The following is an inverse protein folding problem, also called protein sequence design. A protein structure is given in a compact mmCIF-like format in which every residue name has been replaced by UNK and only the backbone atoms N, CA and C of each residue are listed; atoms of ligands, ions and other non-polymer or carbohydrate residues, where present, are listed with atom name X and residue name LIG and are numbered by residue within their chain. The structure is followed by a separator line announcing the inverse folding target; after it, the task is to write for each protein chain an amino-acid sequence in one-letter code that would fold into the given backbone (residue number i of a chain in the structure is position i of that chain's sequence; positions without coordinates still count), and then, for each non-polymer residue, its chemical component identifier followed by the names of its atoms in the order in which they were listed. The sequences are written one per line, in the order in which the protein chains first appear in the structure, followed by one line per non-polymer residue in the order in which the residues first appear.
data_IF_188667072999
#
_entry.id   IF_188667072999
#
_cell.length_a   1.000
_cell.length_b   1.000
_cell.length_c   1.000
_cell.angle_alpha   90.00
_cell.angle_beta   90.00
_cell.angle_gamma   90.00
#
_symmetry.space_group_name_H-M   'P 1'
#
loop_
_entity.id
_entity.type
_entity.pdbx_description
1 polymer ?
#
# COMPACT_ATOMS: atom_id res chain seq x y z
N UNK A 1 9.11 -1.96 17.42
CA UNK A 1 8.64 -2.75 18.49
C UNK A 1 8.25 -3.92 18.12
N UNK A 2 9.41 -4.55 18.39
CA UNK A 2 9.49 -6.26 17.83
C UNK A 2 8.67 -7.29 18.10
N UNK A 3 7.23 -7.58 17.60
CA UNK A 3 6.54 -8.55 18.12
C UNK A 3 6.70 -9.83 16.79
N UNK A 4 7.43 -11.00 17.27
CA UNK A 4 7.59 -11.92 16.80
C UNK A 4 6.24 -12.84 17.26
N UNK A 5 6.11 -13.43 16.30
CA UNK A 5 4.90 -14.77 16.26
C UNK A 5 3.91 -14.20 15.88
N UNK A 6 3.42 -15.31 14.51
CA UNK A 6 2.37 -16.27 14.32
C UNK A 6 2.75 -17.19 13.35
N UNK A 7 3.15 -18.20 14.36
CA UNK A 7 3.06 -19.62 13.51
C UNK A 7 1.60 -19.91 14.17
N UNK A 8 0.88 -20.05 12.48
CA UNK A 8 -0.54 -21.01 13.10
C UNK A 8 -0.67 -21.37 11.44
N UNK A 9 -0.74 -22.81 11.42
CA UNK A 9 -0.94 -23.59 10.84
C UNK A 9 -2.35 -23.44 9.87
N UNK A 10 -1.85 -23.85 9.09
CA UNK A 10 -3.13 -24.12 7.47
C UNK A 10 -4.72 -24.02 7.99
N UNK A 11 -5.53 -23.81 7.90
CA UNK A 11 -6.78 -23.84 7.56
C UNK A 11 -7.17 -23.32 6.08
N UNK A 12 -7.29 -24.33 4.99
CA UNK A 12 -7.80 -23.87 3.83
C UNK A 12 -9.27 -23.06 4.46
N UNK A 13 -9.66 -21.94 3.69
CA UNK A 13 -11.04 -21.19 3.67
C UNK A 13 -11.36 -20.27 4.57
N UNK A 14 -11.14 -19.28 4.51
CA UNK A 14 -12.09 -18.09 5.33
C UNK A 14 -11.53 -16.59 5.30
N UNK A 15 -11.66 -15.81 4.39
CA UNK A 15 -11.39 -14.85 4.99
C UNK A 15 -9.88 -14.31 4.37
N UNK A 16 -9.10 -13.90 3.32
CA UNK A 16 -8.61 -12.59 3.14
C UNK A 16 -8.49 -11.87 3.63
N UNK A 17 -8.73 -11.46 5.60
CA UNK A 17 -8.79 -10.52 5.93
C UNK A 17 -7.85 -9.00 5.41
N UNK A 18 -8.49 -8.32 5.24
CA UNK A 18 -7.78 -6.98 4.44
C UNK A 18 -6.80 -6.27 5.60
N UNK A 19 -5.32 -6.53 4.83
CA UNK A 19 -4.37 -5.93 5.10
C UNK A 19 -4.57 -5.00 6.15
N UNK A 20 -3.92 -4.98 7.30
CA UNK A 20 -4.71 -3.27 8.49
C UNK A 20 -3.80 -2.51 7.45
N UNK A 21 -2.96 -2.66 6.76
CA UNK A 21 -1.72 -2.03 5.96
C UNK A 21 -2.33 -1.11 4.66
N UNK A 22 -3.56 -1.93 4.01
CA UNK A 22 -3.79 -1.50 3.05
C UNK A 22 -5.23 -0.55 3.34
N UNK A 23 -5.70 -0.96 5.04
CA UNK A 23 -6.95 -0.41 5.08
C UNK A 23 -6.60 1.30 5.52
N UNK A 24 -5.40 1.28 5.73
CA UNK A 24 -5.04 2.77 5.99
C UNK A 24 -4.83 3.96 4.86
N UNK A 25 -5.41 3.53 3.58
CA UNK A 25 -5.34 4.40 2.68
C UNK A 25 -6.77 4.84 1.97
N UNK A 26 -7.28 5.96 1.86
CA UNK A 26 -8.90 5.96 1.31
C UNK A 26 -8.97 4.87 0.32
N UNK A 27 -10.76 5.06 0.75
CA UNK A 27 -10.96 3.53 -0.35
C UNK A 27 -10.81 3.74 -1.95
N UNK A 28 -11.04 5.27 -1.73
CA UNK A 28 -11.49 5.58 -3.36
C UNK A 28 -10.02 6.04 -3.88
N UNK A 29 -8.86 5.87 -2.69
CA UNK A 29 -7.43 5.26 -3.75
C UNK A 29 -7.04 3.91 -3.96
N UNK A 30 -7.46 3.24 -3.15
CA UNK A 30 -7.32 1.94 -3.27
C UNK A 30 -7.21 1.13 -4.95
N UNK A 31 -8.03 1.41 -5.42
CA UNK A 31 -7.58 1.06 -6.85
C UNK A 31 -6.91 1.61 -7.63
N UNK A 32 -6.74 2.90 -7.36
CA UNK A 32 -5.26 3.36 -7.90
C UNK A 32 -4.32 2.74 -7.21
N UNK A 33 -3.74 2.76 -6.57
CA UNK A 33 -2.81 2.00 -5.76
C UNK A 33 -2.71 0.71 -6.37
N UNK A 34 -3.60 -0.06 -6.35
CA UNK A 34 -3.97 -1.47 -7.14
C UNK A 34 -2.63 -1.64 -8.11
N UNK A 35 -3.36 -1.14 -9.23
CA UNK A 35 -2.96 -0.75 -10.40
C UNK A 35 -1.70 -0.74 -10.60
N UNK A 36 -0.73 0.79 -9.66
CA UNK A 36 0.26 1.20 -9.41
C UNK A 36 1.22 0.04 -8.97
N UNK A 37 1.04 -1.06 -8.28
CA UNK A 37 1.88 -1.84 -7.63
C UNK A 37 1.59 -3.00 -8.83
N UNK A 38 0.59 -3.28 -9.18
CA UNK A 38 0.67 -4.60 -10.42
C UNK A 38 1.37 -4.15 -11.37
N UNK A 39 1.03 -3.08 -11.86
CA UNK A 39 2.21 -1.96 -13.15
C UNK A 39 3.68 -2.45 -12.75
N UNK A 40 3.94 -2.13 -11.47
CA UNK A 40 5.49 -2.37 -11.45
C UNK A 40 6.06 -4.10 -10.60
N UNK A 41 4.95 -4.73 -11.20
CA UNK A 41 5.53 -5.98 -10.62
C UNK A 41 4.81 -6.30 -9.20
N UNK A 42 4.98 -5.18 -8.47
CA UNK A 42 4.68 -5.65 -6.71
C UNK A 42 3.13 -6.13 -6.84
N UNK A 43 3.40 -7.08 -5.44
CA UNK A 43 2.10 -7.36 -4.72
C UNK A 43 1.45 -6.19 -4.31
N UNK A 44 0.37 -5.79 -4.30
CA UNK A 44 -0.45 -4.98 -3.71
C UNK A 44 -0.42 -4.62 -1.90
N UNK A 45 0.39 -5.52 -1.24
CA UNK A 45 1.00 -5.53 0.05
C UNK A 45 1.88 -5.74 0.27
N UNK A 46 2.86 -6.03 -0.29
CA UNK A 46 4.30 -6.12 -0.88
C UNK A 46 5.05 -4.52 -0.08
N UNK A 47 5.17 -4.36 1.25
CA UNK A 47 5.61 -3.09 1.71
C UNK A 47 7.27 -3.24 1.16
N UNK A 48 7.97 -4.16 1.55
CA UNK A 48 9.58 -4.37 1.20
C UNK A 48 9.48 -3.94 -0.73
N UNK A 49 8.67 -4.18 -1.73
CA UNK A 49 8.60 -3.75 -3.36
C UNK A 49 8.38 -2.51 -3.27
N UNK A 50 7.14 -1.91 -2.65
CA UNK A 50 6.56 -0.52 -2.31
C UNK A 50 7.85 0.39 -2.35
N UNK A 51 8.34 -0.02 -1.10
CA UNK A 51 9.28 1.15 -0.57
C UNK A 51 10.92 1.07 -1.39
N UNK A 52 11.07 0.33 -2.27
CA UNK A 52 12.33 0.16 -3.18
C UNK A 52 12.13 2.07 -3.68
N UNK A 53 13.39 2.65 -3.63
CA UNK A 53 13.07 3.80 -3.62
C UNK A 53 12.84 4.16 -5.63
N UNK A 54 13.15 3.48 -6.26
CA UNK A 54 12.68 2.98 -8.02
C UNK A 54 10.81 2.80 -8.02
N UNK A 55 10.62 2.21 -7.16
CA UNK A 55 9.44 1.77 -6.86
C UNK A 55 8.66 2.56 -6.35
N UNK A 56 8.91 3.47 -5.22
CA UNK A 56 7.80 4.65 -4.96
C UNK A 56 8.13 5.70 -6.02
N UNK A 57 9.06 5.67 -6.68
CA UNK A 57 8.33 6.83 -7.82
C UNK A 57 7.96 6.30 -8.60
N UNK A 58 7.75 5.17 -9.18
CA UNK A 58 6.98 4.29 -9.86
C UNK A 58 5.30 4.62 -10.06
N UNK A 59 5.47 4.15 -8.56
CA UNK A 59 3.92 3.70 -7.97
C UNK A 59 3.05 5.84 -7.96
N UNK A 60 4.07 6.70 -7.80
CA UNK A 60 3.87 7.84 -7.61
C UNK A 60 3.47 8.57 -8.95
N UNK A 61 4.03 7.93 -10.09
CA UNK A 61 3.95 8.39 -11.25
C UNK A 61 2.54 7.94 -11.80
N UNK A 62 2.32 6.60 -11.54
CA UNK A 62 1.14 5.93 -11.89
C UNK A 62 -0.24 6.09 -11.16
N UNK A 63 -0.20 6.33 -10.06
CA UNK A 63 -1.42 6.39 -8.95
C UNK A 63 -1.78 7.78 -8.55
N UNK A 64 -0.75 8.84 -8.75
CA UNK A 64 -1.16 10.56 -8.25
C UNK A 64 -2.33 10.81 -9.27
N UNK A 65 -2.33 11.09 -10.64
CA UNK A 65 -3.14 11.41 -11.22
C UNK A 65 -4.60 10.77 -10.84
N UNK A 66 -4.59 9.56 -10.88
CA UNK A 66 -6.09 8.52 -10.51
C UNK A 66 -6.55 8.98 -9.22
N UNK A 67 -5.59 8.56 -8.29
CA UNK A 67 -5.43 9.40 -6.95
C UNK A 67 -6.59 10.65 -6.70
N UNK A 68 -6.08 11.90 -7.41
CA UNK A 68 -6.32 13.16 -7.62
C UNK A 68 -8.20 13.48 -8.02
N UNK A 69 -7.78 12.72 -9.38
CA UNK A 69 -9.10 12.47 -9.83
C UNK A 69 -10.47 11.50 -9.04
N UNK A 70 -10.06 10.64 -8.74
CA UNK A 70 -11.08 10.13 -7.47
C UNK A 70 -10.80 10.35 -6.08
N UNK A 71 -10.47 11.12 -5.31
CA UNK A 71 -10.27 11.27 -4.32
C UNK A 71 -9.94 12.97 -4.24
N UNK A 72 -9.81 13.59 -5.14
CA UNK A 72 -9.58 15.30 -4.99
C UNK A 72 -8.04 15.02 -3.68
N UNK A 73 -7.70 16.57 -4.37
CA UNK A 73 -5.64 16.98 -3.90
C UNK A 73 -5.52 16.71 -2.41
N UNK A 74 -6.62 16.74 -1.30
CA UNK A 74 -6.46 16.10 -0.09
C UNK A 74 -6.47 15.23 0.39
N UNK A 75 -7.23 13.89 -0.04
CA UNK A 75 -7.08 12.83 -0.03
C UNK A 75 -5.74 12.05 -0.60
N UNK A 76 -5.42 12.79 -1.60
CA UNK A 76 -4.21 12.34 -2.38
C UNK A 76 -2.71 12.76 -1.76
N UNK A 77 -3.15 13.66 -0.87
CA UNK A 77 -1.79 14.18 0.16
C UNK A 77 -1.86 13.00 1.26
N UNK A 78 -3.11 12.78 1.74
CA UNK A 78 -3.32 12.04 2.90
C UNK A 78 -2.54 11.04 2.04
N UNK A 79 -3.18 10.32 1.18
CA UNK A 79 -2.32 9.08 0.60
C UNK A 79 -1.40 8.49 0.71
N UNK A 80 0.01 10.08 0.04
CA UNK A 80 1.30 10.02 -0.42
C UNK A 80 1.50 9.75 1.29
N UNK A 81 1.35 10.38 2.33
CA UNK A 81 1.99 10.79 3.77
C UNK A 81 1.66 9.37 3.98
N UNK A 82 0.70 8.78 4.13
CA UNK A 82 0.25 7.28 4.49
C UNK A 82 1.60 6.25 3.76
N UNK A 83 1.52 6.97 2.94
CA UNK A 83 2.86 5.31 1.66
C UNK A 83 4.18 5.85 2.84
N UNK A 84 4.39 7.32 2.90
CA UNK A 84 5.73 7.62 3.09
C UNK A 84 5.93 6.84 4.69
N UNK A 85 5.10 7.31 5.35
CA UNK A 85 5.18 6.71 7.16
C UNK A 85 5.13 4.86 6.90
N UNK A 86 4.63 4.45 6.10
CA UNK A 86 4.42 2.65 5.80
C UNK A 86 5.90 2.58 5.48
N UNK A 87 6.72 3.34 4.71
CA UNK A 87 7.88 3.05 3.92
C UNK A 87 8.89 3.40 5.32
N UNK A 88 8.71 4.17 6.36
CA UNK A 88 9.66 4.57 7.25
C UNK A 88 9.47 3.27 8.46
N UNK A 89 7.99 3.21 8.58
CA UNK A 89 8.20 2.20 9.72
C UNK A 89 8.60 0.74 9.38
N UNK A 90 8.59 0.55 8.18
CA UNK A 90 9.74 -0.84 8.09
C UNK A 90 10.58 -0.83 7.68
N UNK A 91 11.14 0.47 8.26
CA UNK A 91 12.86 0.11 8.05
C UNK A 91 13.10 0.09 9.61
N UNK A 92 12.39 0.58 10.60
CA UNK A 92 12.60 0.24 11.84
C UNK A 92 12.35 -0.94 12.31
#
# INVERSE_FOLDING_TARGET
MKAPLVILAALAGLAFAAEPEFAQFPECARPCLSSAYKTIGCGVHDTPCGCKAENQKKIRDHATKCVIDACGISKALKTKSIGEKACKDFKN
#
